data_IF_358066284480
#
_entry.id   IF_358066284480
#
_cell.length_a   1.000
_cell.length_b   1.000
_cell.length_c   1.000
_cell.angle_alpha   90.00
_cell.angle_beta   90.00
_cell.angle_gamma   90.00
#
_symmetry.space_group_name_H-M   'P 1'
#
loop_
_entity.id
_entity.type
_entity.pdbx_description
1 polymer ?
#
# COMPACT_ATOMS: atom_id res chain seq x y z
N UNK A 1 23.95 -17.14 -11.16
CA UNK A 1 23.96 -15.73 -10.98
C UNK A 1 22.49 -15.11 -10.29
N UNK A 2 23.29 -14.73 -9.11
CA UNK A 2 21.85 -14.06 -7.95
C UNK A 2 21.63 -12.74 -7.71
N UNK A 3 21.10 -11.75 -8.32
CA UNK A 3 20.52 -10.43 -7.93
C UNK A 3 19.57 -9.93 -6.89
N UNK A 4 20.54 -9.41 -5.81
CA UNK A 4 19.33 -8.89 -5.04
C UNK A 4 18.87 -7.47 -5.30
N UNK A 5 17.53 -7.74 -5.63
CA UNK A 5 16.87 -6.56 -5.88
C UNK A 5 16.59 -5.68 -4.75
N UNK A 6 16.99 -4.61 -4.20
CA UNK A 6 16.93 -3.61 -3.44
C UNK A 6 15.96 -2.41 -4.10
N UNK A 7 15.47 -2.25 -4.61
CA UNK A 7 14.19 -1.20 -5.29
C UNK A 7 13.85 -1.42 -6.13
N UNK A 8 12.67 -1.16 -6.74
CA UNK A 8 11.41 -0.78 -7.91
C UNK A 8 11.03 0.21 -8.13
N UNK A 9 11.25 0.39 -9.15
CA UNK A 9 10.78 1.99 -10.18
C UNK A 9 9.72 1.62 -10.79
N UNK A 10 8.28 2.20 -10.97
CA UNK A 10 7.99 2.53 -12.49
C UNK A 10 7.68 4.19 -12.68
N UNK A 11 8.23 4.03 -14.19
CA UNK A 11 7.89 5.03 -14.77
C UNK A 11 6.84 5.57 -15.73
N UNK A 12 5.96 6.42 -15.16
CA UNK A 12 4.59 6.30 -16.28
C UNK A 12 4.90 6.94 -17.41
N UNK A 13 5.69 7.82 -17.74
CA UNK A 13 6.27 8.11 -19.20
C UNK A 13 6.59 7.36 -19.88
N UNK A 14 6.97 6.04 -19.65
CA UNK A 14 8.02 4.81 -20.36
C UNK A 14 7.22 3.71 -20.18
N UNK A 15 5.82 3.66 -19.33
CA UNK A 15 5.61 2.47 -18.93
C UNK A 15 6.83 1.19 -18.37
N UNK A 16 7.76 1.67 -17.70
CA UNK A 16 9.18 1.05 -17.74
C UNK A 16 9.17 0.32 -15.73
N UNK A 17 8.85 -0.95 -16.09
CA UNK A 17 9.45 -0.95 -14.29
C UNK A 17 10.51 -1.48 -14.73
N UNK A 18 11.91 -0.74 -13.84
CA UNK A 18 13.13 -0.99 -13.32
C UNK A 18 13.13 -1.19 -11.91
N UNK A 19 13.92 -3.07 -12.10
CA UNK A 19 14.52 -3.67 -11.11
C UNK A 19 16.04 -2.98 -10.56
N UNK A 20 16.39 -2.42 -9.78
CA UNK A 20 17.83 -1.56 -9.06
C UNK A 20 18.44 -3.21 -7.99
N UNK A 21 19.31 -3.41 -8.80
CA UNK A 21 19.92 -4.33 -8.02
C UNK A 21 20.90 -4.62 -7.95
N UNK A 22 21.68 -4.88 -6.44
CA UNK A 22 23.08 -5.14 -5.65
C UNK A 22 23.56 -6.55 -6.77
N UNK A 23 24.57 -6.44 -7.16
CA UNK A 23 25.54 -7.45 -7.32
C UNK A 23 25.94 -8.29 -6.07
N UNK A 24 26.12 -9.49 -5.62
CA UNK A 24 26.74 -10.35 -4.52
C UNK A 24 28.10 -10.82 -5.76
N UNK A 25 29.36 -10.47 -5.74
CA UNK A 25 30.51 -11.40 -6.11
C UNK A 25 30.83 -10.44 -7.60
N UNK A 26 30.74 -9.43 -7.76
CA UNK A 26 31.26 -8.49 -8.47
C UNK A 26 30.86 -8.59 -10.22
N UNK A 27 29.35 -8.76 -10.44
CA UNK A 27 28.87 -9.04 -11.26
C UNK A 27 28.80 -7.59 -11.73
N UNK A 28 29.03 -7.13 -13.39
CA UNK A 28 29.11 -5.67 -14.02
C UNK A 28 27.36 -5.83 -15.09
N UNK A 29 27.02 -5.19 -15.43
CA UNK A 29 25.69 -4.52 -16.41
C UNK A 29 26.72 -5.28 -17.62
N UNK A 30 27.34 -5.78 -17.95
CA UNK A 30 27.94 -5.95 -18.75
C UNK A 30 27.85 -7.55 -19.17
N UNK A 31 27.70 -8.05 -17.90
CA UNK A 31 27.66 -10.09 -17.76
C UNK A 31 25.55 -10.31 -17.77
N UNK A 32 25.19 -9.29 -18.21
CA UNK A 32 23.73 -9.66 -18.23
C UNK A 32 23.17 -9.11 -19.85
N UNK A 33 22.69 -10.23 -20.55
CA UNK A 33 22.58 -10.21 -21.87
C UNK A 33 21.15 -9.91 -21.53
N UNK A 34 20.95 -8.55 -22.95
CA UNK A 34 19.79 -8.51 -23.21
C UNK A 34 18.86 -9.76 -24.23
N UNK A 35 17.74 -10.07 -23.73
CA UNK A 35 17.04 -11.24 -24.35
C UNK A 35 17.42 -12.74 -22.94
N UNK A 36 18.48 -12.19 -22.24
CA UNK A 36 18.44 -13.46 -21.02
C UNK A 36 17.55 -13.58 -20.57
N UNK A 37 16.46 -14.88 -20.08
CA UNK A 37 15.84 -15.18 -19.18
C UNK A 37 15.71 -15.07 -17.79
N UNK A 38 15.42 -14.96 -16.83
CA UNK A 38 15.75 -15.09 -15.59
C UNK A 38 14.32 -15.03 -14.62
N UNK A 39 14.51 -15.78 -13.65
CA UNK A 39 13.62 -16.19 -12.65
C UNK A 39 13.54 -14.96 -11.82
N UNK A 40 11.97 -14.14 -11.54
CA UNK A 40 11.90 -13.18 -10.42
C UNK A 40 11.07 -13.74 -9.43
N UNK A 41 11.93 -13.90 -8.31
CA UNK A 41 11.40 -14.41 -6.99
C UNK A 41 10.82 -13.00 -5.67
N UNK A 42 9.47 -13.16 -5.70
CA UNK A 42 9.51 -12.14 -4.36
C UNK A 42 9.10 -12.08 -3.48
N UNK A 43 9.74 -11.89 -2.51
CA UNK A 43 9.23 -12.20 -1.04
C UNK A 43 7.67 -11.72 -0.32
N UNK A 44 7.57 -13.28 0.10
CA UNK A 44 5.74 -13.60 -0.25
C UNK A 44 5.17 -12.70 1.31
N UNK A 45 6.11 -12.65 2.53
CA UNK A 45 5.48 -12.23 4.02
C UNK A 45 5.79 -10.84 3.52
N UNK A 46 6.62 -10.11 2.76
CA UNK A 46 6.34 -8.97 2.43
C UNK A 46 5.68 -8.83 1.84
N UNK A 47 5.17 -8.93 0.81
CA UNK A 47 4.27 -8.60 -0.16
C UNK A 47 2.90 -8.87 0.21
N UNK A 48 2.61 -9.97 1.88
CA UNK A 48 1.21 -10.28 1.99
C UNK A 48 1.14 -8.96 3.09
N UNK A 49 1.97 -8.49 3.76
CA UNK A 49 2.26 -7.13 4.77
C UNK A 49 1.81 -5.81 4.36
N UNK A 50 2.65 -5.78 3.15
CA UNK A 50 2.28 -4.64 2.39
C UNK A 50 1.13 -4.37 1.27
N UNK A 51 0.44 -5.52 1.22
CA UNK A 51 -1.04 -5.77 0.83
C UNK A 51 -1.95 -5.21 1.39
N UNK A 52 -1.76 -5.62 3.01
CA UNK A 52 -2.66 -6.14 4.21
C UNK A 52 -2.33 -4.04 4.18
N UNK A 53 -1.62 -3.12 4.32
CA UNK A 53 -1.35 -1.76 5.12
C UNK A 53 -2.02 -1.28 3.94
N UNK A 54 -1.95 -1.47 2.37
CA UNK A 54 -2.84 -0.78 1.48
C UNK A 54 -3.62 -0.53 1.75
N UNK A 55 -4.69 -2.30 1.67
CA UNK A 55 -6.39 -2.07 2.08
C UNK A 55 -6.41 -1.64 3.03
N UNK A 56 -5.54 -1.69 4.44
CA UNK A 56 -6.19 -1.06 4.97
C UNK A 56 -6.37 0.25 5.63
N UNK A 57 -5.26 1.24 4.74
CA UNK A 57 -5.53 2.57 4.50
C UNK A 57 -7.22 2.86 3.72
N UNK A 58 -7.41 2.01 2.60
CA UNK A 58 -9.25 2.06 2.38
C UNK A 58 -10.11 1.80 3.29
N UNK A 59 -9.68 0.74 4.01
CA UNK A 59 -10.84 0.53 5.22
C UNK A 59 -10.94 1.73 6.22
N UNK A 60 -10.04 2.44 6.43
CA UNK A 60 -10.19 3.79 6.91
C UNK A 60 -11.30 4.71 6.37
N UNK A 61 -10.91 4.95 5.05
CA UNK A 61 -11.88 5.90 4.14
C UNK A 61 -13.33 5.53 4.39
N UNK A 62 -13.47 3.99 4.06
CA UNK A 62 -15.29 3.03 4.54
C UNK A 62 -15.29 3.16 5.70
N UNK A 63 -14.65 3.58 7.12
CA UNK A 63 -15.14 3.45 8.46
C UNK A 63 -15.63 4.99 8.79
N UNK A 64 -14.85 5.88 7.91
CA UNK A 64 -14.72 7.35 7.99
C UNK A 64 -16.12 7.44 7.29
N UNK A 65 -16.90 6.78 6.20
CA UNK A 65 -17.69 7.15 5.65
C UNK A 65 -19.37 6.69 6.77
N UNK A 66 -18.81 5.43 7.55
CA UNK A 66 -19.71 4.64 8.00
C UNK A 66 -20.17 5.31 9.42
N UNK A 67 -19.32 6.33 9.63
CA UNK A 67 -19.46 7.08 10.92
C UNK A 67 -20.05 8.94 10.23
N UNK A 68 -20.75 8.41 9.33
CA UNK A 68 -21.25 9.57 8.54
C UNK A 68 -19.96 10.65 8.52
N UNK A 69 -18.89 10.61 8.33
CA UNK A 69 -17.68 11.69 8.20
C UNK A 69 -17.61 11.49 6.79
N UNK A 70 -18.04 12.28 5.30
CA UNK A 70 -17.81 11.72 3.90
C UNK A 70 -16.78 13.34 3.47
N UNK A 71 -15.39 12.67 4.39
CA UNK A 71 -14.60 14.13 4.16
C UNK A 71 -13.87 13.32 2.66
N UNK A 72 -13.14 14.34 1.82
CA UNK A 72 -12.50 14.18 0.85
C UNK A 72 -10.87 13.50 1.06
N UNK A 73 -10.87 12.12 0.89
CA UNK A 73 -9.03 12.06 1.09
C UNK A 73 -8.34 12.52 0.66
N UNK A 74 -6.97 13.18 1.10
CA UNK A 74 -6.05 14.51 0.19
C UNK A 74 -4.68 13.56 0.66
N UNK A 75 -4.06 12.81 0.89
CA UNK A 75 -2.73 11.99 1.29
C UNK A 75 -2.94 10.52 1.77
N UNK A 76 -2.42 9.64 1.25
CA UNK A 76 -2.24 8.63 2.25
C UNK A 76 -0.74 8.09 2.15
N UNK A 77 -0.40 7.17 3.31
CA UNK A 77 0.89 7.06 3.64
C UNK A 77 0.26 5.38 3.98
N UNK A 78 0.43 4.48 3.52
CA UNK A 78 0.15 3.19 3.83
C UNK A 78 1.49 1.95 4.14
N UNK A 79 2.97 2.34 4.31
CA UNK A 79 4.49 2.26 4.26
C UNK A 79 3.99 1.60 6.43
N UNK A 80 4.99 0.77 6.42
CA UNK A 80 5.26 0.18 8.01
C UNK A 80 5.37 1.25 8.88
N UNK A 81 5.91 2.44 8.72
CA UNK A 81 7.26 3.13 9.50
C UNK A 81 6.13 4.39 10.45
N UNK A 82 4.86 4.33 9.19
CA UNK A 82 4.03 5.25 10.23
C UNK A 82 2.70 5.78 9.13
N UNK A 83 1.25 4.63 8.98
CA UNK A 83 0.97 4.53 8.51
C UNK A 83 -0.53 5.79 8.77
N UNK A 84 -1.12 6.34 7.47
CA UNK A 84 -2.19 7.56 7.80
C UNK A 84 -2.63 7.53 6.60
N UNK A 85 -3.99 8.06 6.65
CA UNK A 85 -4.56 9.10 5.77
C UNK A 85 -5.40 10.34 6.75
N UNK A 86 -4.78 11.55 5.24
CA UNK A 86 -5.09 12.78 5.74
C UNK A 86 -6.89 13.00 4.88
N UNK A 87 -7.31 13.81 5.64
CA UNK A 87 -8.92 14.12 5.11
C UNK A 87 -9.00 15.86 5.02
N UNK A 88 -9.31 16.26 4.01
CA UNK A 88 -10.33 17.78 3.75
C UNK A 88 -11.06 18.00 4.53
N UNK A 89 -10.95 18.66 5.84
CA UNK A 89 -12.46 19.28 6.23
C UNK A 89 -11.87 19.35 8.14
N UNK A 90 -13.04 19.22 8.99
CA UNK A 90 -12.78 19.45 10.03
C UNK A 90 -13.49 18.42 10.81
N UNK A 91 -13.36 17.81 11.95
CA UNK A 91 -13.98 17.20 13.34
C UNK A 91 -13.94 17.87 14.50
N UNK A 92 -14.71 18.73 14.59
CA UNK A 92 -14.96 19.77 15.75
C UNK A 92 -14.56 18.81 17.36
N UNK A 93 -13.16 19.90 17.70
CA UNK A 93 -13.05 19.02 19.29
C UNK A 93 -13.20 18.09 19.80
N UNK A 94 -14.37 18.49 20.68
CA UNK A 94 -15.49 17.65 21.51
C UNK A 94 -15.95 16.09 20.77
N UNK A 95 -15.82 16.17 18.95
CA UNK A 95 -16.20 14.78 18.63
C UNK A 95 -15.17 14.08 18.32
N UNK A 96 -13.95 14.66 18.76
CA UNK A 96 -12.22 13.50 17.77
C UNK A 96 -12.47 12.21 18.83
N UNK A 97 -12.84 12.44 20.25
CA UNK A 97 -12.44 10.99 20.93
C UNK A 97 -13.41 9.67 20.52
N UNK A 98 -14.82 10.87 20.40
CA UNK A 98 -16.26 10.03 20.14
C UNK A 98 -15.88 9.03 18.78
N UNK A 99 -15.11 10.35 18.08
CA UNK A 99 -15.18 9.56 16.37
C UNK A 99 -14.09 8.61 16.31
N UNK A 100 -12.62 8.97 17.49
CA UNK A 100 -11.48 7.26 17.14
C UNK A 100 -12.51 6.48 17.64
N UNK A 101 -13.12 5.95 19.00
CA UNK A 101 -13.64 4.76 19.22
C UNK A 101 -14.66 4.49 18.35
N UNK A 102 -15.70 5.20 17.23
CA UNK A 102 -16.45 4.60 16.84
C UNK A 102 -15.79 4.08 15.42
N UNK A 103 -14.90 4.67 14.96
CA UNK A 103 -14.08 4.10 13.76
C UNK A 103 -12.80 2.98 13.92
N UNK A 104 -12.96 2.71 15.93
CA UNK A 104 -12.17 1.30 15.73
C UNK A 104 -13.35 0.52 15.50
N UNK A 105 -14.47 0.54 16.35
CA UNK A 105 -15.82 -0.51 16.26
C UNK A 105 -15.66 -0.60 14.78
N UNK A 106 -15.97 -0.02 14.08
CA UNK A 106 -15.89 0.27 12.54
C UNK A 106 -15.05 -0.84 11.63
N UNK A 107 -14.07 -0.33 12.12
CA UNK A 107 -13.03 -1.19 11.46
C UNK A 107 -13.16 -2.15 12.09
N UNK A 108 -13.06 -3.08 13.25
CA UNK A 108 -13.33 -4.20 13.54
C UNK A 108 -14.29 -5.05 12.91
N UNK A 109 -15.96 -4.70 12.71
CA UNK A 109 -16.89 -4.74 11.80
C UNK A 109 -16.05 -5.32 10.39
N UNK A 110 -15.32 -4.14 9.71
CA UNK A 110 -15.17 -4.40 8.48
C UNK A 110 -14.38 -5.36 8.30
N UNK A 111 -13.56 -5.90 9.26
CA UNK A 111 -12.12 -7.35 9.53
C UNK A 111 -13.11 -7.93 9.17
N UNK A 112 -13.91 -8.23 10.15
CA UNK A 112 -14.61 -9.39 10.00
C UNK A 112 -16.02 -9.88 9.11
N UNK A 113 -16.34 -8.69 8.77
CA UNK A 113 -17.06 -8.59 7.07
C UNK A 113 -15.98 -9.37 5.98
N UNK A 114 -14.93 -9.04 6.08
CA UNK A 114 -13.82 -9.67 4.94
C UNK A 114 -13.60 -8.61 3.44
N UNK A 115 -14.29 -7.46 4.33
CA UNK A 115 -14.45 -6.46 3.01
C UNK A 115 -13.24 -5.39 2.72
N UNK A 116 -12.23 -6.05 2.92
CA UNK A 116 -11.04 -5.79 2.12
C UNK A 116 -10.91 -6.60 0.44
N UNK A 117 -11.99 -7.26 0.33
CA UNK A 117 -11.83 -8.05 -0.99
C UNK A 117 -12.39 -7.33 -2.11
N UNK A 118 -13.03 -6.34 -2.18
CA UNK A 118 -14.00 -5.42 -2.80
C UNK A 118 -13.78 -4.96 -4.02
N UNK A 119 -12.44 -3.70 -4.26
CA UNK A 119 -11.95 -2.50 -5.26
C UNK A 119 -11.42 -3.28 -5.88
N UNK A 120 -12.20 -3.74 -7.00
CA UNK A 120 -12.15 -4.25 -8.01
C UNK A 120 -13.24 -3.83 -9.17
N UNK A 121 -14.17 -3.82 -9.03
CA UNK A 121 -15.18 -3.20 -10.37
C UNK A 121 -15.85 -1.85 -10.46
N UNK A 122 -15.49 -1.26 -10.71
CA UNK A 122 -15.87 -0.11 -11.26
C UNK A 122 -14.06 0.75 -11.63
N UNK A 123 -13.70 1.10 -12.80
CA UNK A 123 -13.03 1.62 -13.55
C UNK A 123 -12.40 1.51 -14.94
#
# INVERSE_FOLDING_TARGET
MELKVVKVSFSFDTNVVTHHCESEGGVTMEDLAVGEAWDLIVDQDSRDTFSKFHSAGHMVDRAMELCGYNLPATKGYHFLDSPYVEYKGTVEAPKREALIAQLNEKFKELIEEGACGGWGAGG
#
